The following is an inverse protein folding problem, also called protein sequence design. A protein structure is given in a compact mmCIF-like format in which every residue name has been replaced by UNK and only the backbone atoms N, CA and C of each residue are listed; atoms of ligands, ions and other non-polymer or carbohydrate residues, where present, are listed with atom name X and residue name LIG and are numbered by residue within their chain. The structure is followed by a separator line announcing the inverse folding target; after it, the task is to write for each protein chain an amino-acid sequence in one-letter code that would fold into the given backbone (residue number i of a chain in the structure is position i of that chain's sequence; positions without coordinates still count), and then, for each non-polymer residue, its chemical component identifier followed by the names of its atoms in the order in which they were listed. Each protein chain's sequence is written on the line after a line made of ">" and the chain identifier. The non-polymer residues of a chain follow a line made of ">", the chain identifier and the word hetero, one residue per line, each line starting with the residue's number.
data_IF_125214388473
#
_entry.id   IF_125214388473
#
_cell.length_a   1.000
_cell.length_b   1.000
_cell.length_c   1.000
_cell.angle_alpha   90.00
_cell.angle_beta   90.00
_cell.angle_gamma   90.00
#
_symmetry.space_group_name_H-M   'P 1'
#
loop_
_entity.id
_entity.type
_entity.pdbx_description
1 polymer ?
#
# COMPACT_ATOMS: atom_id res chain seq x y z
N UNK A 1 -16.27 19.54 2.20
CA UNK A 1 -16.69 17.68 2.33
C UNK A 1 -16.44 16.86 2.27
N UNK A 2 -16.24 15.69 3.40
CA UNK A 2 -15.75 14.55 3.52
C UNK A 2 -15.83 13.55 1.41
N UNK A 3 -14.76 13.75 0.90
CA UNK A 3 -15.20 13.23 -0.28
C UNK A 3 -15.30 11.62 0.04
N UNK A 4 -14.75 10.39 1.37
CA UNK A 4 -15.04 9.03 1.41
C UNK A 4 -16.45 9.07 2.42
N UNK A 5 -16.81 8.02 2.45
CA UNK A 5 -18.04 7.50 3.70
C UNK A 5 -16.80 7.43 5.16
N UNK A 6 -16.82 7.42 5.91
CA UNK A 6 -16.28 6.96 6.63
C UNK A 6 -16.00 5.17 7.05
N UNK A 7 -17.23 4.90 6.99
CA UNK A 7 -17.44 3.18 6.47
C UNK A 7 -16.14 2.29 5.57
N UNK A 8 -15.94 3.53 4.51
CA UNK A 8 -15.16 2.99 3.16
C UNK A 8 -13.64 2.89 3.55
N UNK A 9 -13.09 3.92 4.45
CA UNK A 9 -11.93 4.16 4.52
C UNK A 9 -11.66 3.17 5.73
N UNK A 10 -12.80 3.22 7.06
CA UNK A 10 -11.69 1.78 7.83
C UNK A 10 -12.22 0.60 7.16
N UNK A 11 -12.28 0.21 6.57
CA UNK A 11 -12.19 -1.31 5.72
C UNK A 11 -11.07 -1.11 5.53
N UNK A 12 -10.65 -0.14 4.47
CA UNK A 12 -9.20 -0.19 4.21
C UNK A 12 -8.19 -0.38 5.20
N UNK A 13 -8.97 0.79 6.31
CA UNK A 13 -8.09 0.23 6.97
C UNK A 13 -7.69 -0.43 7.62
N UNK A 14 -8.58 -1.56 8.26
CA UNK A 14 -8.61 -2.91 9.14
C UNK A 14 -7.32 -3.90 8.01
N UNK A 15 -8.07 -3.86 6.92
CA UNK A 15 -7.58 -4.21 5.71
C UNK A 15 -5.93 -4.70 5.88
N UNK A 16 -5.64 -2.97 5.67
CA UNK A 16 -3.91 -2.40 6.09
C UNK A 16 -2.98 -3.12 7.24
N UNK A 17 -3.98 -2.96 7.94
CA UNK A 17 -3.58 -3.26 9.74
C UNK A 17 -3.47 -4.11 9.66
N UNK A 18 -4.21 -5.44 9.08
CA UNK A 18 -3.87 -6.96 9.34
C UNK A 18 -2.53 -7.21 8.35
N UNK A 19 -2.69 -6.83 6.99
CA UNK A 19 -1.92 -7.68 6.12
C UNK A 19 -0.43 -6.45 5.43
N UNK A 20 -0.63 -5.35 6.00
CA UNK A 20 0.75 -4.53 6.13
C UNK A 20 0.53 -4.15 4.62
N UNK A 21 -0.18 -4.32 3.49
CA UNK A 21 -0.48 -3.77 2.46
C UNK A 21 -0.76 -2.53 1.61
N UNK A 22 0.13 -1.86 2.87
CA UNK A 22 -0.17 0.04 2.87
C UNK A 22 0.04 0.40 1.55
N UNK A 23 1.25 -0.27 0.46
CA UNK A 23 1.25 0.86 -1.25
C UNK A 23 -0.13 0.42 -1.83
N UNK A 24 -0.94 -0.33 -1.74
CA UNK A 24 -2.47 -0.71 -1.81
C UNK A 24 -3.03 0.39 -1.63
N UNK A 25 -3.17 0.13 -0.53
CA UNK A 25 -4.55 1.09 0.27
C UNK A 25 -4.36 2.13 0.32
N UNK A 26 -2.44 2.60 0.06
CA UNK A 26 -2.62 4.27 -0.32
C UNK A 26 -2.67 4.33 -1.36
N UNK A 27 -2.85 3.44 -2.30
CA UNK A 27 -2.74 3.91 -3.84
C UNK A 27 -4.52 4.92 -3.82
N UNK A 28 -5.64 3.33 -3.19
CA UNK A 28 -6.85 3.63 -3.18
C UNK A 28 -7.38 5.11 -2.72
N UNK A 29 -6.56 5.60 -1.80
CA UNK A 29 -6.95 6.77 -1.48
C UNK A 29 -6.57 7.67 -2.22
N UNK A 30 -5.20 7.66 -2.80
CA UNK A 30 -4.97 8.57 -3.97
C UNK A 30 -5.93 8.61 -5.13
N UNK A 31 -6.58 7.18 -5.13
CA UNK A 31 -7.38 7.01 -6.58
C UNK A 31 -8.74 7.99 -6.26
N UNK A 32 -9.57 7.23 -5.07
CA UNK A 32 -10.02 8.07 -4.83
C UNK A 32 -10.90 9.91 -4.77
N UNK A 33 -9.24 10.04 -3.77
CA UNK A 33 -9.56 11.71 -3.87
C UNK A 33 -9.24 12.43 -5.43
N UNK A 34 -8.27 11.80 -6.28
CA UNK A 34 -8.12 12.52 -7.55
C UNK A 34 -9.66 12.73 -8.29
N UNK A 35 -10.18 10.99 -8.34
CA UNK A 35 -11.49 10.56 -9.15
C UNK A 35 -12.64 10.53 -8.11
N UNK A 36 -13.16 11.39 -8.04
CA UNK A 36 -14.46 10.43 -7.12
C UNK A 36 -15.41 10.17 -8.21
N UNK A 37 -15.50 9.69 -9.52
CA UNK A 37 -15.79 8.73 -10.54
C UNK A 37 -15.72 7.35 -10.03
N UNK A 38 -13.97 7.21 -10.10
CA UNK A 38 -13.76 5.98 -9.70
C UNK A 38 -14.39 5.38 -8.53
N UNK A 39 -15.18 6.06 -7.50
CA UNK A 39 -15.49 5.33 -6.25
C UNK A 39 -16.52 4.00 -6.30
N UNK A 40 -17.01 3.73 -7.13
CA UNK A 40 -17.60 2.13 -7.23
C UNK A 40 -16.59 1.09 -7.58
N UNK A 41 -15.34 1.35 -8.27
CA UNK A 41 -14.36 0.72 -8.07
C UNK A 41 -14.06 0.14 -6.79
N UNK A 42 -13.64 1.62 -6.02
CA UNK A 42 -12.97 1.30 -5.05
C UNK A 42 -13.67 1.01 -3.61
N UNK A 43 -15.35 1.30 -3.67
CA UNK A 43 -15.98 0.76 -2.64
C UNK A 43 -16.25 -0.76 -3.01
N UNK A 44 -15.90 -1.30 -4.19
CA UNK A 44 -15.71 -2.48 -4.66
C UNK A 44 -14.08 -2.70 -3.91
N UNK A 45 -12.98 -2.42 -3.82
CA UNK A 45 -11.62 -2.75 -3.40
C UNK A 45 -11.72 -2.66 -1.86
N UNK A 46 -12.94 -2.17 -1.23
CA UNK A 46 -12.52 -2.21 0.12
C UNK A 46 -13.22 -3.34 0.82
N UNK A 47 -13.41 -4.74 -0.05
CA UNK A 47 -13.74 -5.62 0.57
C UNK A 47 -12.66 -6.41 0.39
N UNK A 48 -12.23 -6.80 1.96
CA UNK A 48 -11.03 -7.92 1.80
C UNK A 48 -10.51 -8.91 0.48
N UNK A 49 -11.82 -9.62 -0.09
CA UNK A 49 -11.19 -10.37 -0.96
C UNK A 49 -10.98 -9.79 -2.16
N UNK A 50 -11.68 -8.81 -2.82
CA UNK A 50 -11.36 -7.77 -3.85
C UNK A 50 -10.02 -6.85 -4.10
N UNK A 51 -9.55 -6.59 -2.15
CA UNK A 51 -8.13 -6.39 -2.27
C UNK A 51 -7.03 -7.44 -2.77
N UNK A 52 -7.38 -8.55 -2.41
CA UNK A 52 -6.48 -10.08 -2.50
C UNK A 52 -6.49 -10.07 -3.98
N UNK A 53 -8.13 -10.07 -4.71
CA UNK A 53 -8.18 -10.29 -6.20
C UNK A 53 -7.60 -9.31 -7.05
N UNK A 54 -7.04 -8.22 -6.74
CA UNK A 54 -6.84 -7.32 -7.42
C UNK A 54 -5.47 -7.10 -7.08
N UNK A 55 -4.59 -7.60 -6.13
CA UNK A 55 -3.41 -7.52 -5.55
C UNK A 55 -2.55 -8.48 -6.71
N UNK A 56 -4.00 -10.10 -6.57
CA UNK A 56 -3.40 -11.36 -7.04
C UNK A 56 -3.11 -10.51 -9.08
N UNK A 57 -4.24 -10.32 -9.34
CA UNK A 57 -4.28 -9.69 -10.30
C UNK A 57 -2.54 -8.78 -10.92
N UNK A 58 -2.53 -7.89 -9.93
CA UNK A 58 -1.37 -7.31 -10.82
C UNK A 58 -0.11 -7.80 -10.40
N UNK A 59 -0.12 -9.06 -9.60
CA UNK A 59 1.09 -10.00 -9.38
C UNK A 59 0.98 -10.95 -11.03
N UNK A 60 0.37 -11.24 -11.53
CA UNK A 60 0.04 -11.88 -12.88
C UNK A 60 0.28 -11.31 -14.09
N UNK A 61 0.08 -9.91 -13.78
CA UNK A 61 0.52 -9.16 -15.03
C UNK A 61 1.92 -9.01 -14.94
N UNK A 62 2.28 -8.88 -13.54
CA UNK A 62 4.33 -8.83 -14.21
C UNK A 62 4.36 -10.00 -13.89
N UNK A 63 4.22 -10.97 -13.87
CA UNK A 63 4.78 -12.65 -13.87
C UNK A 63 4.35 -12.56 -15.73
N UNK A 64 3.15 -12.61 -16.14
CA UNK A 64 3.51 -12.45 -18.06
C UNK A 64 4.17 -11.71 -18.22
N UNK A 65 4.86 -10.57 -18.47
CA UNK A 65 5.70 -9.58 -18.09
C UNK A 65 7.27 -9.92 -18.35
N UNK A 66 7.26 -11.05 -17.20
CA UNK A 66 8.69 -11.30 -16.45
C UNK A 66 9.29 -9.87 -15.78
N UNK A 67 8.54 -8.97 -15.37
CA UNK A 67 9.32 -8.00 -15.05
C UNK A 67 9.79 -8.07 -13.82
N UNK A 68 10.55 -7.37 -13.95
CA UNK A 68 11.92 -7.56 -12.48
C UNK A 68 11.10 -7.11 -11.52
N UNK A 69 9.97 -6.21 -11.07
CA UNK A 69 9.69 -5.91 -10.10
C UNK A 69 9.43 -7.06 -8.96
N UNK A 70 8.91 -8.26 -9.84
CA UNK A 70 8.57 -9.27 -8.97
C UNK A 70 10.00 -9.65 -7.56
N UNK A 71 10.83 -9.59 -8.48
CA UNK A 71 12.00 -10.05 -7.56
C UNK A 71 12.42 -8.72 -6.37
N UNK A 72 11.88 -7.61 -6.65
CA UNK A 72 11.78 -6.60 -5.76
C UNK A 72 10.95 -6.44 -4.75
N UNK A 73 9.51 -6.67 -4.95
CA UNK A 73 8.36 -7.04 -4.27
C UNK A 73 9.12 -8.34 -3.40
N UNK A 74 9.28 -9.51 -3.86
CA UNK A 74 9.83 -10.56 -3.13
C UNK A 74 10.91 -10.06 -2.02
N UNK A 75 11.72 -9.33 -1.80
CA UNK A 75 13.18 -9.07 -1.41
C UNK A 75 12.97 -7.78 -0.65
N UNK A 76 11.89 -6.94 -0.59
CA UNK A 76 11.69 -5.92 0.23
C UNK A 76 10.76 -6.78 1.15
N UNK A 77 9.94 -7.51 0.71
CA UNK A 77 9.19 -8.35 1.68
C UNK A 77 9.66 -8.89 2.67
N UNK A 78 10.58 -9.86 2.48
CA UNK A 78 11.81 -10.96 3.12
C UNK A 78 12.56 -9.70 3.97
N UNK A 79 12.64 -8.59 3.58
CA UNK A 79 13.54 -7.58 4.60
C UNK A 79 12.57 -7.56 5.74
N UNK A 80 11.75 -7.20 6.19
CA UNK A 80 11.09 -7.56 7.53
C UNK A 80 11.47 -8.51 8.16
N UNK A 81 11.50 -9.57 7.94
CA UNK A 81 12.17 -10.65 8.69
C UNK A 81 11.10 -11.70 8.68
N UNK A 82 11.57 -12.74 9.82
CA UNK A 82 10.44 -14.26 9.93
C UNK A 82 8.69 -12.77 10.38
N UNK A 83 7.70 -13.70 9.53
CA UNK A 83 7.52 -15.30 9.18
C UNK A 83 7.66 -14.90 7.80
N UNK A 84 8.29 -13.70 7.71
CA UNK A 84 8.30 -13.09 5.81
C UNK A 84 9.52 -13.51 4.99
N UNK A 85 10.62 -13.55 5.68
CA UNK A 85 12.19 -14.08 5.18
C UNK A 85 11.79 -15.18 4.24
N UNK A 86 10.91 -16.16 4.34
CA UNK A 86 10.39 -17.04 3.25
C UNK A 86 9.59 -16.55 1.99
N UNK A 87 9.17 -15.79 2.13
CA UNK A 87 7.69 -15.57 1.19
C UNK A 87 8.20 -15.60 -0.50
N UNK A 88 7.57 -16.33 -0.91
CA UNK A 88 7.34 -15.98 -2.32
C UNK A 88 5.88 -15.62 -3.19
N UNK A 89 6.15 -14.85 -4.15
CA UNK A 89 5.02 -14.12 -5.12
C UNK A 89 3.82 -15.51 -4.99
N UNK A 90 4.72 -17.16 -5.92
CA UNK A 90 3.73 -17.91 -6.38
C UNK A 90 3.05 -18.32 -4.28
N UNK A 91 3.20 -18.39 -3.66
CA UNK A 91 2.61 -19.09 -2.71
C UNK A 91 2.00 -17.88 -2.20
N UNK A 92 2.22 -16.86 -2.21
CA UNK A 92 1.28 -15.67 -1.74
C UNK A 92 0.14 -15.84 -2.86
N UNK A 93 -0.10 -15.97 -4.46
CA UNK A 93 -1.15 -15.73 -5.42
C UNK A 93 -1.49 -17.29 -4.85
N UNK A 94 -1.17 -18.27 -4.15
CA UNK A 94 -1.84 -19.91 -4.60
C UNK A 94 -2.48 -19.75 -3.54
N UNK A 95 -2.29 -19.09 -2.10
CA UNK A 95 -3.00 -18.69 -0.82
C UNK A 95 -4.16 -17.85 -1.28
N UNK A 96 -4.28 -16.74 -1.96
CA UNK A 96 -5.33 -16.47 -2.05
C UNK A 96 -6.23 -17.18 -3.14
N UNK A 97 -5.55 -18.24 -4.09
CA UNK A 97 -6.66 -18.70 -4.65
C UNK A 97 -7.06 -19.62 -3.86
N UNK A 98 -6.17 -20.25 -2.65
CA UNK A 98 -7.17 -21.33 -1.72
C UNK A 98 -7.84 -20.70 -0.70
N UNK A 99 -7.86 -19.56 -0.72
CA UNK A 99 -8.42 -19.16 0.57
C UNK A 99 -10.13 -18.69 -0.89
N UNK A 100 -9.83 -18.51 -1.36
CA UNK A 100 -11.08 -18.41 -2.24
C UNK A 100 -12.04 -19.66 -2.76
N UNK A 101 -11.33 -20.98 -2.95
CA UNK A 101 -11.75 -21.99 -3.11
C UNK A 101 -12.71 -22.55 -2.25
N UNK A 102 -11.99 -22.31 -0.88
CA UNK A 102 -12.50 -22.59 0.47
C UNK A 102 -13.69 -21.94 0.82
N UNK A 103 -14.21 -20.72 0.25
CA UNK A 103 -14.89 -20.29 1.02
C UNK A 103 -14.51 -19.50 2.32
N UNK A 104 -13.27 -18.97 2.20
CA UNK A 104 -13.45 -18.56 3.81
C UNK A 104 -14.03 -17.30 3.91
N UNK A 105 -13.99 -16.96 5.18
CA UNK A 105 -14.95 -15.46 5.61
C UNK A 105 -13.64 -14.53 5.72
N UNK A 106 -13.90 -13.17 5.55
CA UNK A 106 -13.28 -11.87 5.78
C UNK A 106 -12.71 -11.98 7.23
N UNK A 107 -13.06 -12.35 7.67
CA UNK A 107 -12.54 -12.65 9.12
C UNK A 107 -11.73 -13.64 9.55
N UNK A 108 -11.59 -14.73 8.74
CA UNK A 108 -10.61 -15.99 8.71
C UNK A 108 -9.48 -15.41 7.65
N UNK A 109 -9.18 -14.47 6.92
CA UNK A 109 -8.04 -14.15 5.90
C UNK A 109 -7.91 -12.70 6.64
N UNK A 110 -8.30 -11.76 7.11
CA UNK A 110 -8.10 -10.72 7.81
C UNK A 110 -6.88 -10.90 9.08
N UNK A 111 -5.60 -10.35 8.77
CA UNK A 111 -4.67 -10.77 10.13
C UNK A 111 -3.52 -11.71 9.64
N UNK A 112 -3.97 -12.17 8.76
CA UNK A 112 -3.26 -13.69 8.42
C UNK A 112 -2.39 -13.43 7.76
N UNK A 113 -1.12 -13.37 8.42
CA UNK A 113 0.53 -13.07 7.77
C UNK A 113 0.67 -13.62 6.52
N UNK A 114 0.10 -14.68 6.15
CA UNK A 114 0.21 -15.39 4.46
C UNK A 114 -0.35 -14.32 3.64
N UNK A 115 -1.29 -13.25 3.89
CA UNK A 115 -1.66 -11.85 2.84
C UNK A 115 -1.32 -10.89 3.07
N UNK A 116 -0.15 -10.74 3.79
CA UNK A 116 1.04 -10.08 4.06
C UNK A 116 2.20 -9.55 2.86
N UNK A 117 2.26 -8.72 2.49
CA UNK A 117 3.06 -8.38 1.05
C UNK A 117 3.69 -6.54 1.47
N UNK A 118 4.78 -6.46 1.06
CA UNK A 118 5.86 -4.70 1.25
C UNK A 118 5.65 -4.60 -0.18
N UNK A 119 5.60 -3.48 -0.67
CA UNK A 119 5.68 -2.94 -2.12
C UNK A 119 6.97 -2.14 -1.91
N UNK A 120 7.82 -2.18 -3.08
CA UNK A 120 8.92 -1.14 -2.83
C UNK A 120 8.00 0.35 -3.62
N UNK A 121 8.82 1.49 -3.49
CA UNK A 121 8.65 2.79 -4.13
C UNK A 121 8.04 2.16 -5.82
N UNK A 122 9.04 1.48 -6.25
CA UNK A 122 8.49 1.20 -7.78
C UNK A 122 7.37 0.60 -8.23
N UNK A 123 7.10 -0.53 -7.74
CA UNK A 123 6.04 -1.00 -7.59
C UNK A 123 4.78 -0.53 -6.90
N UNK A 124 4.94 0.33 -6.03
CA UNK A 124 3.67 1.70 -5.33
C UNK A 124 3.38 2.13 -7.04
N UNK A 125 4.60 2.76 -7.76
CA UNK A 125 4.56 3.48 -8.58
C UNK A 125 3.68 2.90 -10.01
N UNK A 126 4.18 1.66 -10.43
CA UNK A 126 4.29 0.34 -11.08
C UNK A 126 2.23 0.23 -11.38
N UNK A 127 2.23 -0.15 -10.21
CA UNK A 127 0.72 -0.76 -9.76
C UNK A 127 -0.37 0.92 -9.91
N UNK A 128 -0.13 2.25 -9.68
CA UNK A 128 -0.74 3.21 -10.10
C UNK A 128 -0.96 3.38 -11.27
N UNK A 129 0.33 3.20 -12.01
CA UNK A 129 0.21 3.76 -13.46
C UNK A 129 -0.73 2.34 -13.96
N UNK A 130 -0.64 0.90 -13.78
CA UNK A 130 -1.13 0.31 -14.65
C UNK A 130 -2.34 -0.30 -14.58
N UNK A 131 -2.88 -0.10 -13.09
CA UNK A 131 -3.92 -0.58 -12.94
C UNK A 131 -5.13 0.45 -12.64
N UNK A 132 -4.09 2.17 -12.60
CA UNK A 132 -4.92 2.76 -12.56
C UNK A 132 -4.99 4.08 -13.49
N UNK A 133 -4.11 3.69 -14.79
CA UNK A 133 -4.11 4.58 -15.76
C UNK A 133 -3.27 6.06 -15.57
N UNK A 134 -2.56 5.92 -14.42
CA UNK A 134 -2.36 7.50 -13.96
C UNK A 134 -0.60 7.89 -13.87
N UNK A 135 -0.38 8.79 -14.43
CA UNK A 135 1.05 8.88 -14.51
C UNK A 135 1.60 8.91 -12.89
N UNK A 136 2.63 8.74 -13.13
CA UNK A 136 3.67 8.76 -11.66
C UNK A 136 4.84 9.03 -11.56
N UNK A 137 5.49 9.69 -10.97
CA UNK A 137 6.83 10.11 -10.43
C UNK A 137 6.97 10.22 -8.81
N UNK A 138 8.74 9.40 -8.87
CA UNK A 138 9.29 8.84 -7.47
C UNK A 138 10.01 9.83 -7.11
N UNK A 139 9.88 10.82 -6.25
CA UNK A 139 10.90 11.09 -5.62
C UNK A 139 11.35 10.88 -3.60
N UNK A 140 12.89 10.45 -4.06
CA UNK A 140 13.40 10.43 -3.14
C UNK A 140 13.46 11.72 -2.12
N UNK A 141 13.70 11.29 -0.38
CA UNK A 141 13.80 12.16 0.57
C UNK A 141 13.25 13.03 0.94
N UNK A 142 13.49 13.71 2.10
CA UNK A 142 12.19 14.45 3.15
C UNK A 142 12.09 15.53 1.70
N UNK A 143 10.94 15.82 1.52
CA UNK A 143 10.32 16.84 0.70
C UNK A 143 9.18 17.03 1.80
N UNK A 144 9.29 18.25 2.30
CA UNK A 144 8.11 18.93 2.98
C UNK A 144 7.32 18.76 2.27
N UNK A 145 5.81 18.43 2.88
CA UNK A 145 4.66 17.99 2.45
C UNK A 145 3.95 19.48 2.05
N UNK A 146 4.64 20.54 1.18
CA UNK A 146 3.94 22.11 1.29
C UNK A 146 3.55 22.00 -0.28
N UNK A 147 1.81 21.84 -0.12
CA UNK A 147 1.57 22.10 -1.36
C UNK A 147 0.55 21.25 -2.41
N UNK A 148 0.99 20.14 -2.13
CA UNK A 148 1.11 19.06 -3.47
C UNK A 148 0.16 17.90 -2.81
N UNK A 149 0.02 16.97 -3.75
CA UNK A 149 -0.90 15.60 -3.19
C UNK A 149 0.09 14.40 -3.85
N UNK A 150 0.09 12.99 -3.28
CA UNK A 150 1.24 12.27 -3.47
C UNK A 150 0.79 10.84 -2.17
N UNK A 151 1.67 9.65 -2.80
CA UNK A 151 1.75 8.38 -1.80
C UNK A 151 3.00 8.97 -1.30
N UNK A 152 3.21 8.91 0.26
CA UNK A 152 4.22 9.25 0.91
C UNK A 152 4.84 8.04 1.31
N UNK A 153 6.02 7.49 1.45
CA UNK A 153 6.54 6.53 1.92
C UNK A 153 6.98 6.58 3.45
N UNK A 154 6.84 6.26 4.04
CA UNK A 154 7.95 7.00 5.86
C UNK A 154 8.52 5.74 6.44
N UNK A 155 9.64 5.97 7.05
CA UNK A 155 10.42 5.35 7.78
C UNK A 155 10.72 5.90 9.25
N UNK A 156 11.25 5.22 10.34
CA UNK A 156 11.53 5.25 11.62
C UNK A 156 13.52 5.32 11.77
N UNK A 157 13.66 4.75 10.74
CA UNK A 157 15.06 4.73 10.32
C UNK A 157 15.97 5.61 10.96
N UNK A 158 17.44 5.55 11.99
CA UNK A 158 18.34 6.12 12.16
C UNK A 158 18.91 6.81 11.32
N UNK A 159 19.07 8.06 10.59
CA UNK A 159 20.28 8.10 9.61
C UNK A 159 21.29 7.44 9.56
N UNK A 160 21.83 7.11 8.44
CA UNK A 160 23.07 6.15 8.45
C UNK A 160 22.50 4.32 8.30
N UNK A 161 21.74 4.13 8.74
CA UNK A 161 21.25 2.93 9.08
C UNK A 161 21.08 1.94 7.21
N UNK A 162 21.92 1.66 6.65
CA UNK A 162 21.76 0.81 5.24
C UNK A 162 20.15 -0.41 5.29
N UNK A 163 19.42 -0.03 5.32
CA UNK A 163 18.16 -0.61 5.39
C UNK A 163 17.66 -0.64 4.06
N UNK A 164 16.90 -1.56 3.74
CA UNK A 164 15.89 -1.84 2.28
C UNK A 164 15.70 -0.52 2.03
N UNK A 165 15.23 0.28 0.57
CA UNK A 165 14.33 1.69 0.70
C UNK A 165 14.20 2.71 1.40
N UNK A 166 15.81 2.70 2.10
CA UNK A 166 15.86 3.81 3.41
C UNK A 166 15.40 3.12 4.85
N UNK A 167 14.76 1.78 4.46
CA UNK A 167 14.17 1.66 6.16
C UNK A 167 12.84 2.14 6.15
N UNK A 168 12.15 1.83 5.11
CA UNK A 168 10.64 2.23 4.56
C UNK A 168 10.02 1.08 5.63
N UNK A 169 9.04 1.72 6.09
CA UNK A 169 8.06 0.80 7.27
C UNK A 169 6.33 0.81 6.40
N UNK A 170 6.09 2.25 5.69
CA UNK A 170 4.26 2.68 5.98
C UNK A 170 4.48 3.04 4.64
N UNK A 171 3.42 3.73 4.10
CA UNK A 171 2.94 4.29 2.71
C UNK A 171 1.60 4.85 3.42
N UNK A 172 1.10 6.04 3.22
CA UNK A 172 0.31 7.10 3.56
C UNK A 172 -0.06 8.04 2.03
N UNK A 173 -1.54 8.63 2.20
CA UNK A 173 -1.76 9.36 1.31
C UNK A 173 -1.53 10.60 1.81
N UNK A 174 -0.95 11.51 1.08
CA UNK A 174 -1.30 12.82 1.19
C UNK A 174 -1.72 13.91 0.31
N UNK A 175 -2.42 14.79 0.88
CA UNK A 175 -3.40 15.95 0.68
C UNK A 175 -3.76 17.11 0.83
N UNK A 176 -3.01 18.25 0.59
CA UNK A 176 -2.90 19.37 1.24
C UNK A 176 -3.33 19.83 2.63
N UNK A 177 -2.07 19.20 2.86
CA UNK A 177 -2.43 19.07 4.49
C UNK A 177 -3.03 17.74 5.31
N UNK A 178 -3.67 16.68 4.84
CA UNK A 178 -4.26 15.81 4.80
C UNK A 178 -3.94 14.87 4.82
N UNK A 179 -3.71 13.62 5.59
CA UNK A 179 -2.79 12.14 5.30
C UNK A 179 -3.92 11.40 5.80
N UNK A 180 -4.57 10.27 4.93
CA UNK A 180 -5.30 8.87 4.74
C UNK A 180 -4.47 8.31 5.30
N UNK A 181 -4.63 7.22 5.91
CA UNK A 181 -3.94 6.25 6.28
C UNK A 181 -4.77 5.52 7.54
N UNK A 182 -4.94 4.33 8.00
CA UNK A 182 -5.36 3.30 8.48
C UNK A 182 -7.03 3.29 8.74
N UNK A 183 -7.58 4.09 7.36
CA UNK A 183 -8.43 3.90 7.70
C UNK A 183 -9.31 5.22 8.08
N UNK A 184 -8.54 6.33 8.16
CA UNK A 184 -9.18 7.47 8.63
C UNK A 184 -8.33 8.85 7.99
N UNK A 185 -8.67 10.32 8.36
CA UNK A 185 -7.86 11.43 8.47
C UNK A 185 -6.62 11.94 9.58
N UNK A 186 -5.83 12.40 9.15
CA UNK A 186 -5.04 12.83 10.30
C UNK A 186 -4.10 14.17 9.80
N UNK A 187 -3.87 15.08 11.25
CA UNK A 187 -3.19 16.87 10.40
C UNK A 187 -1.05 16.09 10.19
N UNK A 188 -1.21 15.17 10.12
CA UNK A 188 0.57 15.15 10.39
C UNK A 188 0.75 14.13 10.49
N UNK A 189 2.22 13.50 9.84
CA UNK A 189 2.94 12.04 9.86
C UNK A 189 2.67 11.53 11.69
N UNK A 190 2.84 12.78 12.38
CA UNK A 190 3.31 12.20 13.45
C UNK A 190 1.86 11.86 14.17
N UNK A 191 0.91 12.45 13.82
CA UNK A 191 -0.39 11.75 14.34
C UNK A 191 -1.21 10.44 13.82
N UNK A 192 -0.67 10.16 12.36
CA UNK A 192 -0.64 8.70 11.67
C UNK A 192 -0.04 7.98 12.13
N UNK A 193 0.86 7.87 12.41
CA UNK A 193 2.12 7.04 13.08
C UNK A 193 2.51 6.81 14.79
N UNK A 194 2.09 7.62 15.44
CA UNK A 194 2.58 7.70 16.72
C UNK A 194 3.74 8.58 17.21
N UNK A 195 4.19 8.68 18.30
CA UNK A 195 5.70 9.24 18.50
C UNK A 195 6.57 8.36 17.88
N UNK A 196 7.62 8.97 17.59
CA UNK A 196 9.29 8.57 17.38
C UNK A 196 9.89 8.91 16.33
N UNK A 197 9.39 10.15 15.62
CA UNK A 197 10.64 10.38 14.66
C UNK A 197 10.84 10.45 13.65
N UNK A 198 9.19 10.14 12.73
CA UNK A 198 8.90 9.53 11.43
C UNK A 198 9.40 10.22 10.63
N UNK A 199 10.33 10.12 9.46
CA UNK A 199 10.29 10.81 7.53
C UNK A 199 9.58 10.33 6.97
N UNK A 200 9.10 11.46 5.99
CA UNK A 200 8.95 11.24 4.61
C UNK A 200 10.65 10.39 4.21
N UNK A 201 10.40 9.16 3.37
CA UNK A 201 11.43 9.15 2.55
C UNK A 201 11.36 9.06 1.00
N UNK A 202 10.08 8.83 0.46
CA UNK A 202 9.61 8.80 -0.45
C UNK A 202 8.48 9.66 -0.89
N UNK A 203 8.02 10.05 -2.01
CA UNK A 203 7.18 10.76 -2.54
C UNK A 203 6.67 10.50 -3.55
N UNK A 204 6.02 9.38 -3.84
CA UNK A 204 4.82 8.86 -5.43
C UNK A 204 4.29 10.13 -5.59
N UNK A 205 4.24 10.59 -6.25
CA UNK A 205 3.64 11.85 -7.13
C UNK A 205 2.39 11.19 -8.06
N UNK A 206 1.07 11.37 -8.16
CA UNK A 206 0.54 10.74 -9.16
C UNK A 206 0.09 11.98 -9.66
N UNK A 207 -0.13 11.93 -11.10
CA UNK A 207 -0.48 12.81 -11.81
C UNK A 207 -1.77 12.78 -12.78
#
# INVERSE_FOLDING_TARGET
>A
MSIYSQAEMESLGVTNTGWGVCGFTSSFYAMYAQNPQARPQIINATQAYRVLAEIKTYLRMLQADNSPLLAKIRDFTRSFGPPYDTFKIDDYINNISKAAAQNLSVQQIEGDSKFSMAMPPEAVADYVTRMWERRTSITEGSGALTGGQGIIGVSKSKAGTKLPYKGLKHYMYYKNGTIYSWGRTFSSVADAMGPGGWKVVYVIAVL
#
